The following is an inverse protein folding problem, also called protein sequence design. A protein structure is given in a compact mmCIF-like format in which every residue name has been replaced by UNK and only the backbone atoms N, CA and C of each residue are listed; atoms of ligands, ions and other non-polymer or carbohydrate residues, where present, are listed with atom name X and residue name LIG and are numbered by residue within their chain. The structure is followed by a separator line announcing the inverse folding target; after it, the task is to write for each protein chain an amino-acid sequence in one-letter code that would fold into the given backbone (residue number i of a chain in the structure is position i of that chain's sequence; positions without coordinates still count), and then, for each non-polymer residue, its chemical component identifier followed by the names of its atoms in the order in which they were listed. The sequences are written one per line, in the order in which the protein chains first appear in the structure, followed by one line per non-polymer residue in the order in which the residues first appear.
data_IF_180441901407
#
_entry.id   IF_180441901407
#
_cell.length_a   1.000
_cell.length_b   1.000
_cell.length_c   1.000
_cell.angle_alpha   90.00
_cell.angle_beta   90.00
_cell.angle_gamma   90.00
#
_symmetry.space_group_name_H-M   'P 1'
#
loop_
_entity.id
_entity.type
_entity.pdbx_description
1 polymer ?
#
# COMPACT_ATOMS: atom_id res chain seq x y z
N UNK A 1 26.12 3.38 12.83
CA UNK A 1 25.16 2.80 12.06
C UNK A 1 23.74 3.13 11.79
N UNK A 2 23.35 4.04 11.27
CA UNK A 2 22.39 4.57 10.70
C UNK A 2 21.40 3.64 10.76
N UNK A 3 20.55 2.58 11.20
CA UNK A 3 19.94 1.43 10.94
C UNK A 3 18.27 2.56 10.13
N UNK A 4 18.37 3.20 9.38
CA UNK A 4 16.92 3.30 8.77
C UNK A 4 15.79 2.46 9.14
N UNK A 5 15.21 2.78 9.98
CA UNK A 5 13.78 2.18 10.33
C UNK A 5 12.79 2.06 9.31
N UNK A 6 12.31 0.86 8.68
CA UNK A 6 11.37 0.82 7.78
C UNK A 6 9.90 1.44 8.29
N UNK A 7 9.92 2.58 9.08
CA UNK A 7 8.82 2.88 9.72
C UNK A 7 8.91 4.49 8.68
N UNK A 8 10.05 4.77 8.16
CA UNK A 8 10.23 6.09 7.31
C UNK A 8 9.48 5.91 5.57
N UNK A 9 9.39 5.02 5.49
CA UNK A 9 8.37 4.69 3.86
C UNK A 9 7.22 5.22 3.91
N UNK A 10 6.61 5.79 2.91
CA UNK A 10 5.12 6.72 2.91
C UNK A 10 4.28 5.37 3.14
N UNK A 11 3.13 5.96 3.92
CA UNK A 11 1.66 4.55 4.30
C UNK A 11 0.49 5.48 3.49
N UNK A 12 0.05 4.83 2.81
CA UNK A 12 -0.95 5.34 2.04
C UNK A 12 -2.05 4.35 2.61
N UNK A 13 -3.66 4.89 2.35
CA UNK A 13 -4.64 4.10 2.86
C UNK A 13 -5.31 3.99 1.82
N UNK A 14 -5.95 2.17 1.24
CA UNK A 14 -6.09 1.70 0.29
C UNK A 14 -7.54 2.44 0.02
N UNK A 15 -8.07 2.67 -1.32
CA UNK A 15 -9.59 3.50 -1.77
C UNK A 15 -10.77 2.71 -1.42
N UNK A 16 -10.17 0.81 -1.37
CA UNK A 16 -11.15 0.31 -1.68
C UNK A 16 -11.32 -0.93 0.04
N UNK A 17 -9.99 -1.39 0.43
CA UNK A 17 -10.37 -1.82 1.88
C UNK A 17 -10.04 -1.60 2.79
N UNK A 18 -9.41 0.10 2.28
CA UNK A 18 -9.64 1.29 3.65
C UNK A 18 -8.46 0.47 4.51
N UNK A 19 -7.57 -0.15 4.41
CA UNK A 19 -6.01 -0.63 5.05
C UNK A 19 -5.10 0.08 4.65
N UNK A 20 -4.04 0.53 5.43
CA UNK A 20 -2.77 1.14 5.80
C UNK A 20 -2.06 0.37 5.26
N UNK A 21 -1.65 1.08 3.93
CA UNK A 21 -0.26 -0.20 2.99
C UNK A 21 1.04 0.62 2.91
N UNK A 22 2.29 -0.14 3.31
CA UNK A 22 2.97 0.78 3.31
C UNK A 22 4.14 1.03 1.67
N UNK A 23 4.37 2.03 1.20
CA UNK A 23 5.41 1.70 -0.07
C UNK A 23 6.27 0.56 0.03
N UNK A 24 5.76 0.24 -1.49
CA UNK A 24 6.99 -1.24 -1.96
C UNK A 24 7.75 -0.68 -3.42
N UNK A 25 8.98 -1.19 -3.72
CA UNK A 25 9.82 -0.86 -4.32
C UNK A 25 9.36 -0.95 -5.81
N UNK A 26 8.18 -2.01 -6.00
CA UNK A 26 7.53 -2.07 -7.29
C UNK A 26 7.10 -0.64 -8.13
N UNK A 27 6.39 -0.22 -6.72
CA UNK A 27 5.99 1.66 -6.68
C UNK A 27 6.58 2.93 -6.82
N UNK A 28 8.19 2.30 -6.90
CA UNK A 28 9.04 3.20 -7.10
C UNK A 28 8.65 4.65 -8.38
N UNK A 29 8.35 4.18 -9.17
CA UNK A 29 7.91 5.08 -10.72
C UNK A 29 6.57 5.94 -10.08
N UNK A 30 5.29 4.75 -9.77
CA UNK A 30 3.88 5.17 -10.13
C UNK A 30 3.25 5.47 -8.44
N UNK A 31 4.01 5.42 -7.58
CA UNK A 31 3.36 5.79 -6.33
C UNK A 31 2.85 6.69 -5.67
N UNK A 32 2.50 8.20 -6.69
CA UNK A 32 1.82 8.98 -6.65
C UNK A 32 0.59 8.35 -6.68
N UNK A 33 0.63 7.63 -8.17
CA UNK A 33 -0.77 7.33 -8.68
C UNK A 33 -1.39 5.71 -8.33
N UNK A 34 -0.71 4.94 -7.15
CA UNK A 34 -0.92 4.35 -6.39
C UNK A 34 -2.00 4.58 -5.26
N UNK A 35 -3.53 3.95 -5.22
CA UNK A 35 -4.30 4.24 -4.52
C UNK A 35 -4.91 2.56 -4.06
N UNK A 36 -4.76 1.96 -4.18
CA UNK A 36 -4.79 0.41 -3.62
C UNK A 36 -3.56 -0.42 -3.41
N UNK A 37 -3.73 -1.12 -2.10
CA UNK A 37 -2.63 -1.99 -1.31
C UNK A 37 -2.32 -2.97 -2.68
N UNK A 38 -2.94 -3.62 -3.39
CA UNK A 38 -3.01 -4.88 -4.46
C UNK A 38 -3.96 -4.69 -5.71
N UNK A 39 -3.11 -5.32 -6.42
CA UNK A 39 -4.19 -5.10 -7.80
C UNK A 39 -5.49 -5.94 -7.97
N UNK A 40 -5.48 -6.39 -6.85
CA UNK A 40 -6.77 -7.45 -6.67
C UNK A 40 -7.79 -6.13 -6.51
N UNK A 41 -7.48 -4.72 -5.04
CA UNK A 41 -8.33 -3.54 -5.13
C UNK A 41 -8.68 -3.18 -6.11
N UNK A 42 -7.40 -2.83 -6.80
CA UNK A 42 -7.88 -1.94 -8.08
C UNK A 42 -8.62 -2.80 -8.95
N UNK A 43 -8.53 -3.86 -9.13
CA UNK A 43 -9.78 -4.43 -10.03
C UNK A 43 -11.35 -5.00 -9.49
N UNK A 44 -11.30 -3.98 -8.12
CA UNK A 44 -12.62 -4.34 -7.25
C UNK A 44 -12.70 -5.82 -6.73
N UNK A 45 -11.73 -6.46 -6.47
CA UNK A 45 -12.20 -7.58 -5.47
C UNK A 45 -12.09 -7.30 -4.17
N UNK A 46 -13.20 -8.24 -3.69
CA UNK A 46 -12.78 -8.07 -2.08
C UNK A 46 -12.14 -8.79 -1.41
N UNK A 47 -11.60 -7.78 -0.49
CA UNK A 47 -10.27 -8.28 0.59
C UNK A 47 -11.51 -9.02 1.59
N UNK A 48 -11.31 -10.16 1.73
CA UNK A 48 -11.71 -11.15 2.85
C UNK A 48 -11.37 -10.53 4.22
N UNK A 49 -12.58 -10.14 4.69
CA UNK A 49 -12.58 -9.19 5.94
C UNK A 49 -11.89 -10.04 6.87
N UNK A 50 -10.88 -9.16 7.77
CA UNK A 50 -10.01 -9.17 8.76
C UNK A 50 -10.98 -9.85 10.17
N UNK A 51 -11.74 -11.20 10.40
CA UNK A 51 -12.42 -10.77 12.06
C UNK A 51 -11.51 -10.02 12.39
#
# INVERSE_FOLDING_TARGET
MKMRKKSELPVKTCAHCLLPFTWRKKWERDWDQVKYCSERCRRGGKHGAPD
#
